data_IF_780444631050
#
_entry.id   IF_780444631050
#
_cell.length_a   1.000
_cell.length_b   1.000
_cell.length_c   1.000
_cell.angle_alpha   90.00
_cell.angle_beta   90.00
_cell.angle_gamma   90.00
#
_symmetry.space_group_name_H-M   'P 1'
#
loop_
_entity.id
_entity.type
_entity.pdbx_description
1 polymer ?
#
# COMPACT_ATOMS: atom_id res chain seq x y z
N UNK A 1 53.35 33.29 -14.86
CA UNK A 1 52.74 32.49 -15.20
C UNK A 1 52.08 32.17 -16.42
N UNK A 2 51.94 31.01 -16.26
CA UNK A 2 51.25 30.24 -17.86
C UNK A 2 49.62 29.96 -17.41
N UNK A 3 48.40 30.77 -18.18
CA UNK A 3 47.00 30.46 -18.04
C UNK A 3 46.67 28.90 -18.73
N UNK A 4 45.97 28.15 -17.69
CA UNK A 4 45.75 27.01 -18.25
C UNK A 4 44.24 26.88 -18.39
N UNK A 5 44.09 26.88 -19.79
CA UNK A 5 42.59 26.48 -20.67
C UNK A 5 42.01 25.57 -19.97
N UNK A 6 40.94 25.49 -19.20
CA UNK A 6 39.75 24.33 -18.93
C UNK A 6 39.33 23.82 -20.30
N UNK A 7 39.43 22.75 -20.51
CA UNK A 7 38.76 22.24 -21.41
C UNK A 7 37.39 21.85 -20.55
N UNK A 8 36.48 22.10 -21.42
CA UNK A 8 35.04 21.66 -21.04
C UNK A 8 34.67 20.22 -21.76
N UNK A 9 35.40 19.36 -21.16
CA UNK A 9 34.65 17.77 -20.77
C UNK A 9 33.46 17.70 -21.44
N UNK A 10 32.70 17.47 -22.15
CA UNK A 10 31.08 16.87 -22.82
C UNK A 10 31.40 15.70 -22.28
N UNK A 11 30.01 15.17 -21.22
CA UNK A 11 30.16 13.95 -20.74
C UNK A 11 30.06 12.98 -21.54
N UNK A 12 30.68 11.97 -21.12
CA UNK A 12 31.26 10.88 -21.86
C UNK A 12 30.17 10.17 -22.56
N UNK A 13 29.77 9.72 -23.50
CA UNK A 13 28.80 8.72 -24.05
C UNK A 13 28.44 7.74 -23.88
N UNK A 14 29.07 7.30 -22.04
CA UNK A 14 28.73 5.74 -21.41
C UNK A 14 27.18 6.78 -20.47
N UNK A 15 27.17 7.94 -20.50
CA UNK A 15 26.00 8.63 -19.73
C UNK A 15 24.76 8.68 -20.42
N UNK A 16 25.29 8.94 -22.15
CA UNK A 16 24.00 9.14 -23.09
C UNK A 16 23.15 7.92 -23.45
N UNK A 17 24.22 6.89 -22.34
CA UNK A 17 23.73 5.88 -23.24
C UNK A 17 22.86 5.02 -22.56
N UNK A 18 22.80 5.26 -20.99
CA UNK A 18 21.87 4.99 -19.28
C UNK A 18 20.27 5.65 -19.68
N UNK A 19 20.32 6.55 -20.46
CA UNK A 19 18.77 7.19 -20.33
C UNK A 19 17.87 6.74 -21.71
N UNK A 20 18.48 5.39 -22.16
CA UNK A 20 17.41 4.44 -22.97
C UNK A 20 16.58 4.05 -22.39
N UNK A 21 15.55 4.56 -22.44
CA UNK A 21 13.66 4.27 -22.46
C UNK A 21 13.67 4.14 -20.62
N UNK A 22 13.23 5.37 -19.85
CA UNK A 22 12.52 5.44 -18.91
C UNK A 22 11.13 4.74 -19.76
N UNK A 23 10.98 4.02 -18.99
CA UNK A 23 9.24 3.97 -19.14
C UNK A 23 7.85 4.88 -18.80
N UNK A 24 6.73 4.66 -19.74
CA UNK A 24 6.17 5.70 -19.53
C UNK A 24 4.69 5.58 -18.29
N UNK A 25 5.49 5.16 -17.12
CA UNK A 25 4.28 5.22 -16.07
C UNK A 25 5.21 5.61 -15.06
N UNK A 26 4.54 5.73 -13.70
CA UNK A 26 4.59 5.79 -12.85
C UNK A 26 4.81 4.77 -11.52
N UNK A 27 5.44 4.36 -10.84
CA UNK A 27 5.56 3.09 -9.81
C UNK A 27 4.23 4.08 -8.40
N UNK A 28 3.38 3.18 -7.86
CA UNK A 28 2.61 3.60 -7.19
C UNK A 28 2.37 2.27 -6.04
N UNK A 29 1.88 2.67 -4.71
CA UNK A 29 1.55 1.36 -3.64
C UNK A 29 -0.11 2.11 -3.41
N UNK A 30 -0.70 0.69 -2.79
CA UNK A 30 -1.87 0.59 -1.98
C UNK A 30 -2.06 -0.36 -0.96
N UNK A 31 -2.77 -0.29 -0.31
CA UNK A 31 -3.27 -1.20 0.37
C UNK A 31 -4.94 -1.40 0.93
N UNK A 32 -5.07 -2.72 0.71
CA UNK A 32 -6.25 -2.90 0.80
C UNK A 32 -6.55 -3.32 2.13
N UNK A 33 -6.84 -1.96 2.89
CA UNK A 33 -6.96 -2.64 4.83
C UNK A 33 -8.36 -3.42 4.93
N UNK A 34 -8.21 -5.22 5.25
CA UNK A 34 -9.73 -5.91 5.43
C UNK A 34 -9.91 -5.84 6.99
N UNK A 35 -11.17 -5.42 7.45
CA UNK A 35 -11.45 -5.71 8.54
C UNK A 35 -12.21 -6.49 9.35
N UNK A 36 -11.78 -7.17 10.41
CA UNK A 36 -13.28 -8.13 10.80
C UNK A 36 -14.55 -7.79 11.21
N UNK A 37 -15.39 -8.11 10.93
CA UNK A 37 -16.78 -7.89 11.12
C UNK A 37 -17.10 -8.25 13.08
N UNK A 38 -17.55 -7.66 13.40
CA UNK A 38 -17.53 -7.73 14.52
C UNK A 38 -18.77 -9.19 14.71
N UNK A 39 -18.64 -9.66 16.08
CA UNK A 39 -19.78 -10.50 16.28
C UNK A 39 -21.26 -10.15 16.49
N UNK A 40 -21.45 -8.67 17.06
CA UNK A 40 -22.72 -7.91 17.17
C UNK A 40 -23.17 -7.99 16.07
N UNK A 41 -22.59 -7.41 14.93
CA UNK A 41 -22.54 -6.85 13.70
C UNK A 41 -23.49 -8.14 12.27
N UNK A 42 -22.07 -9.60 12.85
CA UNK A 42 -22.53 -10.68 12.10
C UNK A 42 -23.92 -11.54 12.99
N UNK A 43 -24.20 -10.98 13.92
CA UNK A 43 -25.10 -11.90 14.90
C UNK A 43 -26.56 -10.95 14.94
N UNK A 44 -26.36 -9.43 14.56
CA UNK A 44 -27.56 -8.92 15.19
C UNK A 44 -27.47 -9.04 16.68
N UNK A 45 -29.02 -7.95 16.89
CA UNK A 45 -29.90 -8.15 18.71
C UNK A 45 -30.48 -10.13 18.52
N UNK A 46 -30.02 -11.07 17.89
CA UNK A 46 -30.34 -12.51 18.23
C UNK A 46 -29.44 -13.28 18.33
N UNK A 47 -28.73 -12.90 19.44
CA UNK A 47 -27.34 -14.27 19.84
C UNK A 47 -27.97 -15.23 20.61
N UNK A 48 -29.17 -14.63 21.31
CA UNK A 48 -30.23 -15.59 21.96
C UNK A 48 -30.77 -16.61 20.70
N UNK A 49 -30.92 -16.03 19.96
CA UNK A 49 -32.11 -17.00 18.77
C UNK A 49 -30.76 -18.04 17.93
N UNK A 50 -29.59 -17.52 18.08
CA UNK A 50 -28.88 -18.50 16.88
C UNK A 50 -28.16 -19.71 18.34
N UNK A 51 -28.25 -19.18 19.29
CA UNK A 51 -27.13 -20.26 20.77
C UNK A 51 -28.56 -20.95 20.95
N UNK A 52 -29.94 -20.88 20.71
CA UNK A 52 -30.82 -21.76 20.87
C UNK A 52 -31.11 -22.97 19.15
N UNK A 53 -30.65 -22.22 18.35
CA UNK A 53 -30.47 -22.83 17.10
C UNK A 53 -29.86 -23.84 16.76
N UNK A 54 -28.28 -23.57 17.51
CA UNK A 54 -27.05 -24.53 17.49
C UNK A 54 -27.78 -25.57 18.71
N UNK A 55 -28.43 -25.59 19.78
CA UNK A 55 -28.99 -26.31 20.34
C UNK A 55 -29.70 -26.95 19.93
N UNK A 56 -30.78 -26.75 19.01
CA UNK A 56 -32.16 -27.76 17.99
C UNK A 56 -31.18 -28.33 16.78
N UNK A 57 -30.51 -29.37 16.92
CA UNK A 57 -30.21 -30.10 15.85
C UNK A 57 -31.50 -30.38 14.64
N UNK A 58 -31.50 -29.24 13.48
CA UNK A 58 -31.63 -30.22 12.32
C UNK A 58 -31.48 -29.15 11.35
N UNK A 59 -30.53 -29.80 10.48
CA UNK A 59 -29.57 -28.86 9.22
C UNK A 59 -30.71 -28.26 8.11
N UNK A 60 -30.63 -26.85 8.53
CA UNK A 60 -30.92 -25.74 7.49
C UNK A 60 -30.25 -25.39 6.81
N UNK A 61 -29.73 -25.31 5.60
CA UNK A 61 -28.03 -24.76 5.40
C UNK A 61 -28.44 -23.20 5.54
N UNK A 62 -27.70 -22.89 6.18
CA UNK A 62 -27.02 -21.30 6.70
C UNK A 62 -26.79 -20.39 5.55
N UNK A 63 -27.46 -19.66 5.01
CA UNK A 63 -27.65 -18.80 4.00
C UNK A 63 -25.63 -18.50 3.83
N UNK A 64 -25.13 -18.93 2.73
CA UNK A 64 -23.79 -19.08 1.84
C UNK A 64 -23.11 -17.54 1.87
N UNK A 65 -23.93 -16.83 2.23
CA UNK A 65 -23.37 -15.08 2.06
C UNK A 65 -23.24 -13.94 3.22
N UNK A 66 -22.87 -14.66 3.84
CA UNK A 66 -22.42 -13.58 4.96
C UNK A 66 -21.09 -13.59 4.95
N UNK A 67 -20.42 -12.20 4.83
CA UNK A 67 -18.80 -12.53 4.79
C UNK A 67 -18.94 -11.90 6.23
N UNK A 68 -18.03 -12.23 6.69
CA UNK A 68 -17.00 -11.34 8.17
C UNK A 68 -15.87 -10.86 8.10
N UNK A 69 -15.52 -10.22 7.06
CA UNK A 69 -14.97 -9.02 6.67
C UNK A 69 -15.23 -8.24 5.97
N UNK A 70 -14.94 -6.80 5.90
CA UNK A 70 -15.39 -5.34 5.46
C UNK A 70 -13.79 -4.69 4.47
N UNK A 71 -13.97 -4.06 3.57
CA UNK A 71 -13.32 -3.27 3.07
C UNK A 71 -13.41 -2.28 3.28
N UNK A 72 -11.66 -1.35 3.91
CA UNK A 72 -11.97 -0.13 3.70
C UNK A 72 -11.52 0.45 2.36
N UNK A 73 -12.02 1.16 2.18
CA UNK A 73 -12.47 2.36 0.97
C UNK A 73 -12.34 3.53 0.84
N UNK A 74 -11.68 4.83 0.25
CA UNK A 74 -11.95 6.01 -0.04
C UNK A 74 -12.96 6.21 -1.03
N UNK A 75 -13.11 7.59 -1.09
CA UNK A 75 -13.73 8.50 -2.13
C UNK A 75 -13.26 9.45 -2.44
N UNK A 76 -12.39 9.52 -3.72
CA UNK A 76 -12.00 10.83 -4.56
C UNK A 76 -12.48 11.66 -4.51
N UNK A 77 -12.30 12.74 -4.64
CA UNK A 77 -12.77 14.06 -4.71
C UNK A 77 -12.88 14.25 -6.37
N UNK A 78 -14.28 14.70 -6.60
CA UNK A 78 -14.94 15.17 -8.16
C UNK A 78 -13.55 15.99 -8.93
N UNK A 79 -12.71 16.66 -8.12
CA UNK A 79 -11.59 17.33 -8.42
C UNK A 79 -10.46 16.46 -8.95
N UNK A 80 -10.61 15.22 -8.22
CA UNK A 80 -8.75 14.71 -8.69
C UNK A 80 -9.20 14.20 -10.41
N UNK A 81 -7.27 14.88 -10.86
CA UNK A 81 -7.15 14.46 -12.40
C UNK A 81 -7.26 13.38 -12.81
N UNK A 82 -7.06 12.28 -12.03
CA UNK A 82 -7.38 10.69 -12.57
C UNK A 82 -8.68 10.02 -11.00
N UNK A 83 -9.49 8.89 -11.84
CA UNK A 83 -10.76 8.13 -11.07
C UNK A 83 -11.11 9.06 -9.96
N UNK A 84 -11.58 10.57 -10.99
CA UNK A 84 -12.41 11.64 -9.84
C UNK A 84 -13.98 10.59 -9.32
N UNK A 85 -14.45 10.85 -8.03
CA UNK A 85 -16.03 10.09 -7.51
C UNK A 85 -15.47 8.39 -7.49
N UNK A 86 -13.89 8.17 -7.81
CA UNK A 86 -14.30 6.12 -7.50
C UNK A 86 -13.77 6.01 -6.37
N UNK A 87 -14.53 4.75 -5.57
CA UNK A 87 -14.08 4.24 -4.64
C UNK A 87 -12.47 3.51 -4.69
N UNK A 88 -11.51 3.56 -4.42
CA UNK A 88 -10.51 3.47 -3.96
C UNK A 88 -10.08 3.16 -3.31
N UNK A 89 -9.04 1.74 -2.89
CA UNK A 89 -8.18 1.56 -1.98
C UNK A 89 -6.93 3.00 -1.62
N UNK A 90 -6.84 2.87 -0.31
CA UNK A 90 -5.71 4.35 -0.03
C UNK A 90 -4.07 3.89 -0.75
N UNK A 91 -4.00 5.15 -1.30
CA UNK A 91 -2.37 4.88 -1.67
C UNK A 91 -2.34 5.54 -2.59
N UNK A 92 -1.14 5.60 -3.50
CA UNK A 92 -0.25 7.20 -4.03
C UNK A 92 0.87 6.61 -5.04
N UNK A 93 1.46 7.27 -5.23
CA UNK A 93 2.79 7.46 -5.65
C UNK A 93 3.83 7.20 -4.64
N UNK A 94 4.73 6.73 -5.32
CA UNK A 94 5.92 6.59 -4.76
C UNK A 94 6.81 7.00 -4.98
N UNK A 95 7.68 7.67 -3.85
CA UNK A 95 8.28 8.73 -3.80
C UNK A 95 9.79 8.25 -3.55
N UNK A 96 10.60 9.61 -3.77
CA UNK A 96 12.40 8.89 -3.47
C UNK A 96 12.40 8.98 -2.07
N UNK A 97 11.93 9.48 -1.03
CA UNK A 97 11.74 9.61 0.10
C UNK A 97 11.36 8.32 0.83
N UNK A 98 10.82 7.92 0.11
CA UNK A 98 10.33 6.08 0.78
C UNK A 98 11.53 5.41 1.01
N UNK A 99 12.33 5.42 -0.61
CA UNK A 99 14.05 5.08 -0.01
C UNK A 99 14.71 5.54 0.08
N UNK A 100 14.52 6.50 1.35
CA UNK A 100 15.60 7.34 1.81
C UNK A 100 16.15 6.52 3.20
N UNK A 101 17.66 5.96 2.94
CA UNK A 101 18.42 5.84 4.24
C UNK A 101 18.15 6.07 5.94
N UNK A 102 17.21 7.28 5.68
CA UNK A 102 17.04 7.54 7.01
C UNK A 102 15.92 6.92 7.58
N UNK A 103 15.07 5.83 6.79
CA UNK A 103 14.28 4.67 7.31
C UNK A 103 15.03 3.73 8.33
N UNK A 104 16.68 3.71 8.23
CA UNK A 104 17.45 2.72 8.53
C UNK A 104 17.06 3.44 10.64
N UNK A 105 17.26 4.90 10.47
CA UNK A 105 17.39 5.07 11.83
C UNK A 105 16.17 4.81 12.76
N UNK A 106 15.05 4.91 11.73
CA UNK A 106 13.22 5.18 12.24
C UNK A 106 13.39 3.36 12.76
N UNK A 107 14.05 2.80 12.05
CA UNK A 107 13.46 0.86 12.42
C UNK A 107 14.72 0.69 13.03
N UNK A 108 15.97 1.39 13.44
CA UNK A 108 17.23 0.98 14.47
C UNK A 108 16.76 1.52 15.85
N UNK A 109 15.85 2.47 15.80
CA UNK A 109 15.50 2.97 17.24
C UNK A 109 14.14 2.47 17.40
N UNK A 110 13.62 1.59 16.94
CA UNK A 110 12.77 0.17 17.40
C UNK A 110 13.55 -1.26 17.77
N UNK A 111 14.52 -1.51 17.42
CA UNK A 111 15.84 -2.50 17.44
C UNK A 111 15.45 -3.14 16.27
N UNK A 112 15.27 -2.64 15.49
CA UNK A 112 15.33 -3.40 13.64
C UNK A 112 16.60 -3.12 13.21
N UNK A 113 16.93 -4.52 12.96
CA UNK A 113 18.81 -4.26 12.37
C UNK A 113 18.17 -4.29 10.93
N UNK A 114 19.83 -3.36 9.62
CA UNK A 114 19.63 -3.30 8.43
C UNK A 114 19.70 -4.99 7.75
N UNK A 115 20.28 -5.77 8.31
CA UNK A 115 20.22 -7.34 8.15
C UNK A 115 18.53 -7.40 8.35
N UNK A 116 17.99 -7.55 9.47
CA UNK A 116 16.62 -8.02 9.56
C UNK A 116 15.49 -7.70 7.97
N UNK A 117 15.93 -5.93 7.99
CA UNK A 117 15.08 -5.97 6.91
C UNK A 117 15.48 -6.44 5.47
N UNK A 118 16.75 -6.95 5.08
CA UNK A 118 16.80 -7.37 3.63
C UNK A 118 16.46 -9.01 4.12
N UNK A 119 16.45 -9.49 4.97
CA UNK A 119 15.97 -10.56 5.55
C UNK A 119 14.28 -11.01 5.14
N UNK A 120 13.47 -10.17 5.67
CA UNK A 120 12.54 -9.56 5.41
C UNK A 120 12.34 -9.84 3.82
N UNK A 121 12.45 -9.12 2.85
CA UNK A 121 12.69 -9.38 1.66
C UNK A 121 13.17 -10.60 0.83
N UNK A 122 13.91 -11.61 1.82
CA UNK A 122 14.40 -12.73 1.18
C UNK A 122 13.52 -13.77 1.13
N UNK A 123 12.36 -13.61 2.30
CA UNK A 123 11.24 -14.21 2.67
C UNK A 123 10.34 -14.59 1.39
N UNK A 124 10.52 -13.71 0.44
CA UNK A 124 9.43 -14.27 -0.92
C UNK A 124 10.50 -14.81 -1.72
N UNK A 125 9.69 -16.31 -2.05
CA UNK A 125 10.81 -17.23 -2.91
C UNK A 125 10.04 -16.73 -4.45
N UNK A 126 11.18 -16.91 -5.26
CA UNK A 126 10.65 -17.04 -6.74
C UNK A 126 11.01 -15.94 -7.21
N UNK A 127 10.55 -15.47 -9.22
CA UNK A 127 10.92 -14.41 -9.40
C UNK A 127 10.01 -13.18 -8.86
N UNK A 128 10.27 -12.11 -8.41
CA UNK A 128 9.85 -10.47 -8.22
C UNK A 128 9.23 -10.12 -8.99
N UNK A 129 8.29 -8.99 -8.97
CA UNK A 129 8.07 -8.16 -10.04
C UNK A 129 9.10 -6.81 -10.25
N UNK A 130 9.06 -6.59 -11.51
CA UNK A 130 10.24 -5.77 -12.53
C UNK A 130 9.86 -4.48 -11.28
N UNK A 131 8.72 -4.31 -10.56
CA UNK A 131 8.76 -2.87 -9.47
C UNK A 131 9.33 -3.27 -8.19
N UNK A 132 9.68 -4.29 -7.76
CA UNK A 132 10.95 -4.52 -7.13
C UNK A 132 12.20 -4.20 -7.57
N UNK A 133 12.57 -5.52 -8.36
CA UNK A 133 13.99 -5.84 -9.30
C UNK A 133 14.58 -4.67 -9.94
N UNK A 134 13.56 -3.44 -10.63
CA UNK A 134 13.76 -3.07 -11.49
C UNK A 134 13.50 -1.59 -11.53
N UNK A 135 13.25 -0.93 -9.84
CA UNK A 135 12.07 0.24 -9.67
C UNK A 135 12.71 1.33 -10.52
N UNK A 136 11.80 2.05 -11.13
CA UNK A 136 11.55 2.85 -12.48
C UNK A 136 12.02 4.41 -11.07
N UNK A 137 11.69 4.60 -10.27
CA UNK A 137 11.73 5.58 -9.13
C UNK A 137 13.00 5.72 -8.91
N UNK A 138 13.85 4.51 -8.74
CA UNK A 138 15.16 5.01 -7.92
C UNK A 138 15.98 5.08 -9.50
N UNK A 139 15.63 4.73 -10.61
CA UNK A 139 16.39 5.10 -11.89
C UNK A 139 15.67 6.59 -12.20
N UNK A 140 14.77 6.68 -12.31
CA UNK A 140 14.59 8.12 -12.76
C UNK A 140 15.40 9.16 -11.44
N UNK A 141 15.60 8.89 -9.88
CA UNK A 141 16.62 9.62 -9.61
C UNK A 141 17.38 9.43 -9.28
N UNK A 142 18.04 8.67 -10.28
CA UNK A 142 19.81 8.51 -10.75
C UNK A 142 20.51 7.83 -9.72
N UNK A 143 19.71 6.66 -9.11
CA UNK A 143 20.51 6.25 -7.57
C UNK A 143 20.75 4.69 -8.42
N UNK A 144 21.77 4.15 -8.75
CA UNK A 144 22.09 3.13 -9.43
C UNK A 144 21.82 1.99 -8.29
N UNK A 145 21.08 0.88 -9.11
CA UNK A 145 20.17 -0.20 -8.09
C UNK A 145 21.39 -1.23 -8.37
N UNK A 146 22.44 -1.42 -8.61
CA UNK A 146 23.83 -2.83 -8.37
C UNK A 146 24.63 -1.68 -7.40
N UNK A 147 24.28 -1.20 -6.27
CA UNK A 147 25.22 -0.66 -5.23
C UNK A 147 25.33 -1.87 -4.51
N UNK A 148 26.74 -1.66 -3.72
CA UNK A 148 26.63 -2.53 -2.24
C UNK A 148 25.70 -2.44 -1.21
N UNK A 149 24.62 -2.96 -0.85
CA UNK A 149 23.26 -2.79 -0.18
C UNK A 149 24.18 -2.17 1.06
N UNK A 150 25.13 -2.49 1.54
CA UNK A 150 25.18 -2.83 2.94
C UNK A 150 26.43 -1.11 3.64
N UNK A 151 26.47 -0.42 2.54
CA UNK A 151 26.61 0.97 2.45
C UNK A 151 25.31 1.74 3.43
N UNK A 152 26.16 2.52 4.52
CA UNK A 152 25.11 3.56 5.18
C UNK A 152 24.10 4.25 4.52
N UNK A 153 24.53 4.76 3.69
CA UNK A 153 23.82 5.76 2.46
C UNK A 153 23.22 4.95 1.14
N UNK A 154 23.40 3.49 1.30
CA UNK A 154 22.34 2.64 0.60
C UNK A 154 20.47 3.02 0.74
N UNK A 155 20.27 2.87 -0.61
CA UNK A 155 19.08 3.41 -0.23
C UNK A 155 17.97 2.00 0.24
N UNK A 156 16.63 2.27 0.50
CA UNK A 156 15.59 0.64 1.47
C UNK A 156 15.98 -0.01 -0.18
N UNK A 157 15.82 -1.56 0.46
CA UNK A 157 15.24 -2.57 -0.56
C UNK A 157 13.81 -1.67 -1.19
N UNK A 158 13.62 -2.13 -2.49
CA UNK A 158 12.44 -1.26 -2.93
C UNK A 158 10.84 -2.12 -2.48
N UNK A 159 10.91 -3.55 -1.99
CA UNK A 159 10.00 -4.22 -1.44
C UNK A 159 9.95 -3.71 -0.19
N UNK A 160 10.47 -3.37 0.66
CA UNK A 160 10.50 -2.26 1.90
C UNK A 160 9.97 -1.07 1.39
N UNK A 161 10.43 -0.04 0.69
CA UNK A 161 10.10 1.14 0.40
C UNK A 161 8.75 1.26 -0.34
N UNK A 162 8.48 0.37 -0.77
CA UNK A 162 7.04 0.25 -1.90
C UNK A 162 5.80 0.21 -0.54
N UNK A 163 6.05 -0.43 0.79
CA UNK A 163 5.30 -1.01 1.86
C UNK A 163 5.19 0.15 2.49
N UNK A 164 6.30 1.23 2.39
CA UNK A 164 6.16 2.03 3.37
C UNK A 164 5.62 3.73 3.07
N UNK A 165 5.48 3.32 0.94
CA UNK A 165 4.57 3.86 0.46
C UNK A 165 3.32 4.01 0.56
N UNK A 166 3.01 3.03 0.52
CA UNK A 166 1.45 2.26 0.69
C UNK A 166 1.27 2.30 2.34
N UNK A 167 1.85 2.65 3.75
CA UNK A 167 1.65 2.65 4.87
C UNK A 167 1.43 4.67 4.48
N UNK A 168 2.36 5.31 4.31
CA UNK A 168 2.30 6.35 4.07
C UNK A 168 1.52 7.41 3.48
N UNK A 169 0.75 7.02 2.47
CA UNK A 169 -0.01 7.25 1.51
C UNK A 169 -1.18 7.08 2.14
N UNK A 170 -2.15 5.99 2.75
CA UNK A 170 -2.91 5.56 3.57
C UNK A 170 -2.60 6.52 4.79
N UNK A 171 -1.78 7.21 5.47
CA UNK A 171 -1.63 8.10 6.76
C UNK A 171 -1.96 9.44 6.22
N UNK A 172 -1.47 9.74 4.62
CA UNK A 172 -1.79 11.10 4.08
C UNK A 172 -3.11 11.44 4.21
N UNK A 173 -3.74 10.27 3.09
CA UNK A 173 -5.29 10.14 2.62
C UNK A 173 -6.28 9.45 3.98
N UNK A 174 -6.27 9.28 5.13
CA UNK A 174 -6.73 9.11 5.55
C UNK A 174 -6.69 9.20 7.32
N UNK A 175 -5.44 9.04 7.54
CA UNK A 175 -5.22 9.09 9.17
C UNK A 175 -4.95 7.85 9.84
N UNK A 176 -5.04 7.00 8.92
CA UNK A 176 -5.12 5.51 9.25
C UNK A 176 -3.57 4.97 9.78
N UNK A 177 -3.38 4.64 11.08
CA UNK A 177 -2.14 4.54 11.40
C UNK A 177 -1.24 3.21 11.51
N UNK A 178 -0.71 2.68 10.44
CA UNK A 178 -0.66 1.16 10.17
C UNK A 178 1.02 1.03 10.82
N UNK A 179 1.58 1.79 12.24
CA UNK A 179 2.62 1.37 13.17
C UNK A 179 3.03 0.45 13.81
N UNK A 180 3.95 0.22 14.18
CA UNK A 180 4.16 -0.64 15.17
C UNK A 180 5.64 0.10 15.88
N UNK A 181 5.73 -0.63 17.36
CA UNK A 181 6.74 -0.42 18.30
C UNK A 181 8.29 -1.22 17.67
N UNK A 182 7.52 -2.38 17.17
CA UNK A 182 8.84 -3.55 16.85
C UNK A 182 8.15 -4.88 15.83
N UNK A 183 8.77 -5.45 15.41
CA UNK A 183 7.77 -6.40 14.65
C UNK A 183 7.16 -7.44 15.37
N UNK A 184 6.91 -7.20 16.53
CA UNK A 184 5.75 -7.74 17.19
C UNK A 184 5.42 -7.01 17.95
N UNK A 185 4.95 -5.85 18.11
CA UNK A 185 4.51 -5.13 18.83
C UNK A 185 3.14 -4.70 18.63
N UNK A 186 2.07 -4.95 19.81
CA UNK A 186 0.46 -4.99 19.67
C UNK A 186 0.03 -3.29 19.02
N UNK A 187 -0.35 -3.07 17.96
CA UNK A 187 -1.01 -1.65 17.70
C UNK A 187 -1.61 -0.98 18.88
N UNK A 188 -1.22 0.29 19.15
CA UNK A 188 -1.60 0.95 19.91
C UNK A 188 -2.25 2.44 20.09
N UNK A 189 -3.93 3.05 19.81
CA UNK A 189 -4.08 4.39 19.82
C UNK A 189 -3.09 5.58 20.71
N UNK A 190 -2.97 4.83 21.76
CA UNK A 190 -2.08 5.47 22.86
C UNK A 190 -1.05 6.13 22.67
N UNK A 191 -0.42 5.60 21.58
CA UNK A 191 1.20 5.53 20.87
C UNK A 191 0.68 7.39 20.43
N UNK A 192 0.36 7.98 20.17
CA UNK A 192 -0.13 8.71 19.50
C UNK A 192 -0.95 9.92 20.41
N UNK A 193 -1.18 9.44 21.68
CA UNK A 193 -1.95 10.73 22.48
C UNK A 193 -0.77 11.84 22.49
N UNK A 194 -1.50 13.30 22.42
CA UNK A 194 -0.94 14.70 22.12
C UNK A 194 0.36 14.61 21.24
N UNK A 195 -0.17 13.78 20.10
CA UNK A 195 0.73 14.14 19.16
C UNK A 195 -0.62 14.48 18.08
N UNK A 196 -0.11 15.95 17.13
CA UNK A 196 -1.28 16.54 16.33
C UNK A 196 -0.75 15.45 15.21
N UNK A 197 -2.06 14.61 14.71
CA UNK A 197 -1.72 14.15 13.67
C UNK A 197 -2.49 14.64 12.19
N UNK A 198 -3.17 15.52 12.37
CA UNK A 198 -3.54 16.47 11.70
C UNK A 198 -2.51 17.32 10.71
N UNK A 199 -2.01 17.90 12.01
CA UNK A 199 -0.47 18.92 11.24
C UNK A 199 0.54 17.92 10.56
N UNK A 200 0.82 16.90 11.14
CA UNK A 200 1.68 16.05 10.01
C UNK A 200 1.33 15.13 9.39
N UNK A 201 -0.05 14.79 9.45
CA UNK A 201 -0.89 14.80 7.40
C UNK A 201 -0.09 15.91 6.30
N UNK A 202 -0.92 16.91 6.99
CA UNK A 202 0.05 18.07 5.78
C UNK A 202 1.30 18.36 6.07
N UNK A 203 2.21 18.11 7.05
CA UNK A 203 3.89 18.22 6.80
C UNK A 203 4.33 17.05 5.78
N UNK A 204 3.50 16.40 6.34
CA UNK A 204 4.01 14.84 5.08
C UNK A 204 3.93 14.87 3.85
N UNK A 205 2.49 15.44 3.42
CA UNK A 205 2.17 15.59 2.22
C UNK A 205 2.47 17.07 1.25
N UNK A 206 3.15 17.67 2.15
CA UNK A 206 4.55 18.94 1.58
C UNK A 206 5.84 18.11 1.34
N UNK A 207 5.97 17.38 2.07
CA UNK A 207 7.88 16.75 2.40
C UNK A 207 7.22 15.32 2.87
N UNK A 208 7.04 13.91 2.12
CA UNK A 208 7.70 12.80 2.14
C UNK A 208 8.23 12.60 3.02
N UNK A 209 9.65 13.03 2.98
CA UNK A 209 10.77 12.26 3.95
C UNK A 209 10.27 12.87 5.74
N UNK A 210 9.71 13.67 5.87
CA UNK A 210 8.73 14.10 7.30
C UNK A 210 8.10 13.03 8.07
N UNK A 211 7.59 12.05 7.19
CA UNK A 211 7.20 10.79 7.75
C UNK A 211 7.98 10.19 8.53
N UNK A 212 9.32 10.08 7.93
CA UNK A 212 10.33 9.18 8.87
C UNK A 212 10.48 10.30 10.15
N UNK A 213 10.69 11.70 10.46
CA UNK A 213 10.47 12.69 11.33
C UNK A 213 9.28 12.25 12.60
N UNK A 214 8.11 12.38 11.47
CA UNK A 214 7.10 11.68 12.43
C UNK A 214 7.19 10.51 12.95
N UNK A 215 7.87 9.54 12.90
CA UNK A 215 8.18 8.35 13.63
C UNK A 215 9.10 8.23 14.27
N UNK A 216 9.95 8.64 14.64
CA UNK A 216 11.22 9.11 14.94
C UNK A 216 10.14 10.07 16.88
N UNK A 217 9.91 10.99 16.34
CA UNK A 217 9.39 11.72 17.36
C UNK A 217 7.84 10.84 18.28
N UNK A 218 7.47 10.07 17.23
CA UNK A 218 6.14 9.27 18.12
C UNK A 218 6.95 7.66 18.52
N UNK A 219 8.06 7.99 18.53
CA UNK A 219 8.29 6.29 18.72
C UNK A 219 8.03 4.96 18.12
N UNK A 220 7.60 5.40 16.63
CA UNK A 220 7.19 3.86 16.25
C UNK A 220 8.32 3.87 15.02
N UNK A 221 7.86 2.67 14.14
CA UNK A 221 7.92 2.95 12.76
C UNK A 221 7.10 1.95 12.18
N UNK A 222 6.74 1.78 10.27
CA UNK A 222 6.03 1.33 9.48
C UNK A 222 6.15 0.14 10.21
N UNK A 223 4.46 -0.63 10.00
CA UNK A 223 4.27 -1.70 10.17
C UNK A 223 4.50 -2.80 8.45
N UNK A 224 5.78 -2.76 8.03
CA UNK A 224 5.65 -3.53 7.26
C UNK A 224 5.70 -4.86 6.81
N UNK A 225 5.34 -5.05 7.99
CA UNK A 225 5.30 -6.99 8.58
C UNK A 225 3.71 -7.21 8.00
N UNK A 226 2.78 -6.61 8.74
CA UNK A 226 1.46 -6.58 8.64
C UNK A 226 1.07 -5.79 6.80
N UNK A 227 1.66 -5.69 5.62
CA UNK A 227 1.03 -5.75 4.66
C UNK A 227 1.71 -7.22 3.86
N UNK A 228 0.64 -7.64 2.90
CA UNK A 228 0.79 -9.15 2.36
C UNK A 228 0.81 -8.72 0.81
N UNK A 229 2.04 -8.71 -0.18
CA UNK A 229 1.75 -8.56 -1.42
C UNK A 229 0.64 -9.39 -1.94
N UNK A 230 -0.23 -8.69 -2.59
CA UNK A 230 -1.58 -9.40 -3.59
C UNK A 230 -1.12 -9.06 -5.37
N UNK A 231 -0.93 -8.06 -5.88
CA UNK A 231 -0.69 -7.88 -6.98
C UNK A 231 0.01 -7.01 -6.99
N UNK A 232 1.42 -6.76 -8.43
CA UNK A 232 1.22 -6.15 -9.03
C UNK A 232 0.73 -5.53 -10.52
N UNK A 233 -0.43 -4.20 -10.85
CA UNK A 233 -0.75 -4.24 -11.88
C UNK A 233 0.35 -2.83 -12.42
N UNK A 234 0.16 -3.14 -13.89
CA UNK A 234 0.38 -1.65 -14.61
C UNK A 234 -1.03 -1.54 -15.47
N UNK A 235 -1.34 -0.26 -15.68
CA UNK A 235 -2.51 0.21 -15.91
C UNK A 235 -2.45 0.33 -17.66
N UNK A 236 -3.95 -0.79 -18.55
CA UNK A 236 -3.31 -0.79 -19.70
C UNK A 236 -2.91 0.39 -20.60
N UNK A 237 -2.94 0.23 -21.46
CA UNK A 237 -2.38 1.52 -22.12
C UNK A 237 -3.80 2.00 -22.82
N UNK A 238 -5.19 1.94 -22.84
CA UNK A 238 -6.20 1.99 -23.12
C UNK A 238 -6.96 2.94 -22.23
N UNK A 239 -6.56 3.07 -21.07
CA UNK A 239 -7.26 3.51 -19.81
C UNK A 239 -6.80 5.12 -19.81
N UNK A 240 -6.03 5.84 -20.79
CA UNK A 240 -5.81 7.39 -20.72
C UNK A 240 -4.11 7.19 -20.44
N UNK A 241 -4.16 8.34 -20.62
CA UNK A 241 -2.64 9.06 -20.93
C UNK A 241 -1.80 9.12 -19.60
N UNK A 242 -1.87 8.59 -18.38
CA UNK A 242 -1.33 8.53 -17.19
C UNK A 242 -1.29 7.11 -17.13
N UNK A 243 -0.24 6.36 -16.61
CA UNK A 243 -0.11 4.83 -16.35
C UNK A 243 0.61 4.67 -14.77
N UNK A 244 0.13 4.03 -14.14
CA UNK A 244 1.09 3.96 -13.22
C UNK A 244 1.12 2.42 -12.81
N UNK A 245 2.21 1.68 -12.29
CA UNK A 245 2.57 0.25 -11.95
C UNK A 245 2.57 0.19 -10.47
N UNK A 246 1.72 -0.21 -9.98
CA UNK A 246 0.86 -0.26 -9.10
C UNK A 246 1.24 -1.74 -7.63
N UNK A 247 1.85 -1.93 -6.80
CA UNK A 247 1.88 -2.71 -5.87
C UNK A 247 1.11 -2.60 -5.32
N UNK A 248 0.21 -3.57 -5.10
CA UNK A 248 -1.03 -3.83 -4.21
C UNK A 248 -1.00 -4.76 -2.97
N UNK A 249 -1.16 -4.31 -1.50
CA UNK A 249 -1.36 -4.95 -0.41
C UNK A 249 -2.10 -5.49 0.48
N UNK A 250 -2.51 -6.52 1.10
CA UNK A 250 -3.30 -6.83 1.33
C UNK A 250 -2.49 -6.58 3.51
N UNK A 251 -4.05 -5.56 4.39
CA UNK A 251 -3.34 -5.37 5.63
C UNK A 251 -4.74 -5.74 6.62
N UNK A 252 -4.58 -6.61 7.16
CA UNK A 252 -5.69 -7.42 8.31
C UNK A 252 -5.67 -6.92 9.51
N UNK A 253 -7.01 -5.90 9.76
CA UNK A 253 -7.28 -5.71 11.17
C UNK A 253 -8.38 -6.69 11.99
N UNK A 254 -8.02 -6.44 13.10
CA UNK A 254 -8.94 -6.98 14.22
C UNK A 254 -10.53 -6.17 14.44
N UNK A 255 -10.20 -5.04 14.45
CA UNK A 255 -10.53 -3.66 14.43
C UNK A 255 -11.07 -2.63 13.44
N UNK A 256 -11.67 -1.97 13.03
CA UNK A 256 -11.48 -0.81 12.14
C UNK A 256 -11.33 0.17 12.70
N UNK A 257 -10.35 0.55 11.99
CA UNK A 257 -9.13 2.27 12.65
C UNK A 257 -9.86 3.51 12.61
N UNK A 258 -9.62 3.89 13.41
CA UNK A 258 -10.16 5.59 13.77
C UNK A 258 -9.38 6.08 12.22
N UNK A 259 -10.20 6.86 11.46
CA UNK A 259 -9.75 7.56 10.84
C UNK A 259 -10.23 8.82 10.54
N UNK A 260 -9.25 9.91 10.24
CA UNK A 260 -9.42 11.15 9.81
C UNK A 260 -9.11 11.63 8.25
N UNK A 261 -9.98 11.72 7.85
CA UNK A 261 -10.07 11.79 6.30
C UNK A 261 -9.17 13.53 5.98
N UNK A 262 -8.50 13.85 5.15
CA UNK A 262 -7.68 15.00 4.68
C UNK A 262 -8.55 16.08 4.23
N UNK A 263 -9.74 15.85 3.42
CA UNK A 263 -11.28 15.94 3.06
C UNK A 263 -10.43 17.17 1.79
N UNK A 264 -9.85 17.17 1.06
CA UNK A 264 -9.03 17.51 -0.26
C UNK A 264 -8.53 16.90 -1.21
N UNK A 265 -8.62 15.67 -0.78
CA UNK A 265 -8.46 14.50 -2.09
C UNK A 265 -9.32 13.13 -1.10
N UNK A 266 -9.87 12.57 -0.60
CA UNK A 266 -10.63 11.81 0.11
C UNK A 266 -11.81 12.36 0.92
N UNK A 267 -13.08 12.46 0.11
CA UNK A 267 -14.39 13.24 0.79
C UNK A 267 -15.24 12.17 1.21
N UNK A 268 -14.66 10.57 1.38
CA UNK A 268 -15.33 10.21 2.27
C UNK A 268 -15.22 8.70 2.01
N UNK A 269 -14.86 7.81 3.51
CA UNK A 269 -14.74 6.64 3.82
C UNK A 269 -15.70 5.96 3.62
N UNK A 270 -15.71 4.84 3.24
CA UNK A 270 -16.76 3.16 3.14
C UNK A 270 -15.86 2.02 3.36
N UNK A 271 -16.83 1.23 4.22
CA UNK A 271 -16.44 0.11 4.79
C UNK A 271 -17.52 -0.90 4.10
N UNK A 272 -17.68 -1.91 3.52
CA UNK A 272 -18.12 -2.41 2.39
C UNK A 272 -18.13 -3.97 3.04
N UNK A 273 -19.21 -4.55 3.15
CA UNK A 273 -19.17 -5.69 2.67
C UNK A 273 -18.79 -6.67 1.75
N UNK A 274 -17.74 -7.66 1.34
CA UNK A 274 -16.83 -7.88 0.55
C UNK A 274 -17.93 -8.48 -0.65
N UNK A 275 -18.81 -9.19 -0.74
CA UNK A 275 -19.57 -9.43 -1.80
C UNK A 275 -19.53 -8.26 -3.12
N UNK A 276 -19.38 -7.42 -2.90
CA UNK A 276 -19.38 -6.38 -4.02
C UNK A 276 -18.06 -5.12 -4.02
N UNK A 277 -17.08 -5.60 -4.47
CA UNK A 277 -16.57 -4.66 -5.58
C UNK A 277 -14.75 -4.96 -5.87
N UNK A 278 -14.46 -5.59 -6.67
CA UNK A 278 -12.73 -5.45 -7.28
C UNK A 278 -13.13 -4.85 -8.88
N UNK A 279 -12.40 -3.77 -8.41
CA UNK A 279 -12.83 -3.13 -9.76
C UNK A 279 -13.79 -1.94 -10.44
N UNK A 280 -14.48 -1.16 -10.47
CA UNK A 280 -15.14 -0.09 -11.24
C UNK A 280 -14.76 0.27 -12.71
N UNK A 281 -14.19 -0.48 -14.10
CA UNK A 281 -14.12 0.62 -15.18
C UNK A 281 -15.54 0.95 -15.66
N UNK A 282 -15.56 2.37 -15.71
CA UNK A 282 -15.99 3.00 -16.71
C UNK A 282 -17.60 2.24 -17.59
N UNK A 283 -18.61 2.73 -17.12
CA UNK A 283 -19.55 2.56 -17.95
C UNK A 283 -19.45 3.10 -19.66
N UNK A 284 -18.88 2.49 -20.42
CA UNK A 284 -19.94 2.08 -21.70
C UNK A 284 -18.95 1.35 -22.95
N UNK A 285 -19.82 0.26 -23.36
CA UNK A 285 -19.25 -0.15 -24.30
C UNK A 285 -17.91 -0.93 -24.59
N UNK A 286 -17.80 -2.86 -24.69
CA UNK A 286 -16.98 -3.52 -25.67
C UNK A 286 -15.93 -4.23 -24.50
N UNK A 287 -15.86 -5.29 -24.99
CA UNK A 287 -15.81 -6.94 -24.21
C UNK A 287 -14.33 -7.18 -23.03
N UNK A 288 -14.53 -7.72 -22.03
CA UNK A 288 -13.00 -8.17 -21.46
C UNK A 288 -12.40 -7.26 -20.43
N UNK A 289 -13.82 -7.48 -19.18
CA UNK A 289 -13.01 -6.84 -18.21
C UNK A 289 -13.24 -8.05 -16.83
N UNK A 290 -11.82 -8.51 -16.51
CA UNK A 290 -11.56 -9.97 -15.82
C UNK A 290 -11.67 -9.18 -14.48
N UNK A 291 -12.82 -9.55 -13.76
CA UNK A 291 -13.23 -9.55 -12.12
C UNK A 291 -12.50 -10.58 -11.51
N UNK A 292 -11.44 -10.04 -11.06
CA UNK A 292 -10.62 -11.08 -9.30
C UNK A 292 -11.64 -10.91 -8.15
N UNK A 293 -12.39 -12.27 -7.75
CA UNK A 293 -13.19 -12.28 -6.76
C UNK A 293 -12.10 -12.76 -5.76
N UNK A 294 -12.34 -12.31 -4.71
CA UNK A 294 -11.29 -13.04 -3.61
C UNK A 294 -12.37 -13.01 -2.40
N UNK A 295 -12.51 -14.26 -2.36
CA UNK A 295 -13.24 -15.05 -1.27
C UNK A 295 -11.99 -15.05 0.38
N UNK A 296 -11.87 -14.75 0.96
CA UNK A 296 -11.59 -15.60 1.90
C UNK A 296 -12.44 -16.11 3.03
N UNK A 297 -12.11 -17.79 3.57
CA UNK A 297 -13.00 -18.72 4.03
C UNK A 297 -12.15 -19.18 5.38
N UNK A 298 -12.53 -19.59 6.77
CA UNK A 298 -11.80 -20.13 7.13
C UNK A 298 -10.20 -19.86 7.31
N UNK A 299 -9.61 -18.85 7.46
CA UNK A 299 -8.21 -18.17 7.21
C UNK A 299 -7.65 -18.73 5.58
N UNK A 300 -8.27 -19.53 4.93
CA UNK A 300 -7.48 -19.65 3.32
C UNK A 300 -8.13 -18.78 2.59
N UNK A 301 -7.35 -18.36 1.40
CA UNK A 301 -7.32 -17.27 0.61
C UNK A 301 -7.86 -18.23 -0.81
N UNK A 302 -9.17 -17.97 -0.87
CA UNK A 302 -9.52 -18.98 -1.93
C UNK A 302 -10.15 -17.76 -3.56
N UNK A 303 -9.47 -18.11 -3.97
CA UNK A 303 -9.29 -17.08 -5.58
C UNK A 303 -10.47 -17.71 -6.27
N UNK A 304 -11.50 -17.24 -6.94
CA UNK A 304 -12.32 -17.46 -7.74
C UNK A 304 -11.68 -16.41 -8.86
N UNK A 305 -11.28 -17.23 -10.26
CA UNK A 305 -10.93 -16.64 -11.48
C UNK A 305 -12.20 -17.26 -12.41
N UNK A 306 -13.24 -16.45 -12.34
CA UNK A 306 -14.34 -15.92 -13.04
C UNK A 306 -14.51 -15.79 -13.92
N UNK A 307 -13.24 -16.47 -15.32
CA UNK A 307 -13.15 -15.94 -16.44
C UNK A 307 -14.52 -16.81 -17.35
N UNK A 308 -14.99 -16.06 -17.74
CA UNK A 308 -16.52 -16.44 -18.79
C UNK A 308 -15.97 -16.46 -20.56
N UNK A 309 -15.15 -17.34 -20.37
CA UNK A 309 -14.45 -17.30 -21.87
C UNK A 309 -15.71 -18.34 -22.72
N UNK A 310 -16.55 -17.46 -23.84
CA UNK A 310 -17.06 -17.71 -24.51
C UNK A 310 -16.80 -17.24 -26.08
N UNK A 311 -15.63 -18.15 -26.42
CA UNK A 311 -14.86 -17.75 -27.92
C UNK A 311 -14.56 -16.83 -28.53
#
# INVERSE_FOLDING_TARGET
>A
MPETDTEHQSPSQACVSQMEHIPPWREAASVMIVVRTSLQELVGNNLASMMNRARSSNQQPVSKNHCDYRLLMVKRSGLSSFMANAYVYPGGLVEIADYSPRWYDVFRARGISKGSLKEFGNRVKGPRPLIITESVTLQCAGVPLNQNTDREDAPLPPDVALRIAAIRETFEETGVLLMTRGENAPSSLSWYEGVDLVAWQERIRQDPIAFADFCLEAKVCPDIWSLYEWWDWLTPTSVGHRRYDTMFYVCCLEKQPEVVLDHSEVVTLKVRDSIALFFCPLQKKKPYSSIVLVCFYDNEIHLFLHTTSLW
#
